data_IF_288598976860
#
_entry.id   IF_288598976860
#
_cell.length_a   1.000
_cell.length_b   1.000
_cell.length_c   1.000
_cell.angle_alpha   90.00
_cell.angle_beta   90.00
_cell.angle_gamma   90.00
#
_symmetry.space_group_name_H-M   'P 1'
#
loop_
_entity.id
_entity.type
_entity.pdbx_description
1 polymer ?
#
# COMPACT_ATOMS: atom_id res chain seq x y z
N UNK A 1 4.22 -24.21 4.56
CA UNK A 1 4.02 -23.19 5.39
C UNK A 1 3.54 -21.70 4.31
N UNK A 2 2.14 -21.97 5.01
CA UNK A 2 1.66 -20.38 3.79
C UNK A 2 2.28 -18.77 4.00
N UNK A 3 2.96 -18.83 3.04
CA UNK A 3 3.98 -17.38 2.51
C UNK A 3 3.16 -16.22 2.74
N UNK A 4 3.54 -14.72 3.39
CA UNK A 4 3.06 -13.74 3.16
C UNK A 4 3.77 -12.95 2.30
N UNK A 5 2.84 -12.33 1.42
CA UNK A 5 3.81 -11.30 -0.09
C UNK A 5 3.88 -10.12 0.85
N UNK A 6 4.92 -9.12 0.36
CA UNK A 6 4.91 -7.98 1.23
C UNK A 6 5.16 -7.07 -0.55
N UNK A 7 5.90 -7.33 -1.27
CA UNK A 7 6.58 -6.60 -2.25
C UNK A 7 7.20 -7.45 -3.35
N UNK A 8 7.20 -7.13 -4.81
CA UNK A 8 7.42 -7.61 -5.85
C UNK A 8 8.82 -6.48 -6.03
N UNK A 9 9.65 -6.80 -6.67
CA UNK A 9 10.96 -5.91 -6.83
C UNK A 9 11.49 -6.53 -7.85
N UNK A 10 12.42 -5.75 -8.73
CA UNK A 10 13.81 -6.33 -9.87
C UNK A 10 14.50 -7.02 -8.84
N UNK A 11 15.56 -8.36 -9.85
CA UNK A 11 16.45 -8.58 -8.87
C UNK A 11 17.71 -7.35 -8.52
N UNK A 12 17.90 -6.61 -9.15
CA UNK A 12 18.78 -5.29 -8.85
C UNK A 12 18.27 -4.77 -7.44
N UNK A 13 17.16 -4.82 -7.11
CA UNK A 13 16.96 -4.08 -6.12
C UNK A 13 18.27 -4.53 -4.67
N UNK A 14 18.59 -3.36 -3.87
CA UNK A 14 19.21 -3.40 -3.06
C UNK A 14 18.95 -4.29 -1.43
N UNK A 15 17.73 -4.30 -1.78
CA UNK A 15 16.64 -4.88 -0.64
C UNK A 15 17.95 -5.25 0.73
N UNK A 16 17.34 -4.05 1.48
CA UNK A 16 18.07 -3.88 2.74
C UNK A 16 17.25 -4.45 3.70
N UNK A 17 17.24 -5.65 4.38
CA UNK A 17 15.98 -6.00 5.28
C UNK A 17 16.42 -6.56 6.62
N UNK A 18 17.54 -6.72 6.89
CA UNK A 18 18.59 -7.10 8.04
C UNK A 18 17.88 -6.50 9.03
N UNK A 19 17.55 -5.02 9.77
CA UNK A 19 16.87 -4.84 10.87
C UNK A 19 15.58 -4.83 10.42
N UNK A 20 14.84 -5.28 9.46
CA UNK A 20 13.22 -5.12 9.07
C UNK A 20 12.57 -6.10 9.85
N UNK A 21 11.49 -6.27 10.51
CA UNK A 21 10.50 -7.00 10.99
C UNK A 21 8.94 -7.24 10.51
N UNK A 22 8.63 -7.77 10.39
CA UNK A 22 7.68 -8.65 9.17
C UNK A 22 6.06 -8.72 10.00
N UNK A 23 4.89 -9.09 9.76
CA UNK A 23 3.90 -9.20 10.11
C UNK A 23 3.88 -10.25 11.25
N UNK A 24 3.28 -10.18 12.42
CA UNK A 24 3.20 -11.36 13.16
C UNK A 24 3.65 -10.74 14.70
N UNK A 25 3.22 -11.20 15.87
CA UNK A 25 3.18 -11.27 16.98
C UNK A 25 3.98 -12.99 17.53
N UNK A 26 5.14 -13.12 17.47
CA UNK A 26 6.29 -12.46 17.18
C UNK A 26 6.57 -12.16 16.22
N UNK A 27 7.07 -10.66 15.51
CA UNK A 27 7.39 -10.66 14.30
C UNK A 27 7.96 -11.27 13.25
N UNK A 28 7.25 -11.97 12.25
CA UNK A 28 8.11 -12.98 11.48
C UNK A 28 9.06 -12.07 10.72
N UNK A 29 10.44 -13.19 10.60
CA UNK A 29 11.73 -13.00 9.72
C UNK A 29 11.14 -12.99 8.05
N UNK A 30 11.54 -11.60 7.55
CA UNK A 30 11.63 -11.49 6.30
C UNK A 30 12.61 -12.34 5.88
N UNK A 31 12.40 -12.78 4.25
CA UNK A 31 13.41 -13.40 3.44
C UNK A 31 12.68 -13.63 1.72
N UNK A 32 13.42 -13.76 1.19
CA UNK A 32 13.30 -13.25 -0.75
C UNK A 32 12.85 -14.55 -1.21
N UNK A 33 12.11 -14.84 -2.68
CA UNK A 33 11.98 -15.75 -3.24
C UNK A 33 12.06 -15.32 -4.66
N UNK A 34 12.96 -15.54 -4.95
CA UNK A 34 13.45 -15.43 -6.84
C UNK A 34 13.15 -15.72 -7.70
N UNK A 35 12.65 -15.33 -8.98
CA UNK A 35 12.48 -15.92 -9.96
C UNK A 35 11.93 -14.95 -11.35
N UNK A 36 12.41 -14.98 -12.29
CA UNK A 36 12.48 -14.86 -13.76
C UNK A 36 13.34 -13.24 -13.81
N UNK A 37 14.23 -12.86 -12.96
CA UNK A 37 14.79 -11.70 -13.13
C UNK A 37 13.79 -10.60 -11.89
N UNK A 38 12.64 -11.24 -11.32
CA UNK A 38 11.96 -10.51 -10.34
C UNK A 38 12.40 -11.18 -8.91
N UNK A 39 12.22 -10.50 -7.77
CA UNK A 39 12.39 -10.80 -6.39
C UNK A 39 10.94 -10.44 -5.38
N UNK A 40 10.38 -11.64 -4.74
CA UNK A 40 9.35 -11.10 -4.02
C UNK A 40 10.23 -10.57 -2.67
N UNK A 41 9.14 -10.03 -1.82
CA UNK A 41 9.89 -10.01 -0.05
C UNK A 41 8.67 -10.69 0.35
N UNK A 42 9.41 -11.87 0.91
CA UNK A 42 8.14 -12.80 1.82
C UNK A 42 8.47 -12.95 3.36
N UNK A 43 7.75 -13.56 4.15
CA UNK A 43 7.81 -14.06 5.51
C UNK A 43 6.31 -15.36 5.57
N UNK A 44 7.09 -16.31 6.75
CA UNK A 44 6.25 -16.77 6.83
C UNK A 44 4.99 -16.52 7.09
N UNK A 45 3.73 -16.57 6.80
CA UNK A 45 2.17 -16.07 7.56
C UNK A 45 2.03 -16.33 9.21
N UNK A 46 1.42 -15.12 9.81
CA UNK A 46 1.21 -15.72 10.77
C UNK A 46 -0.14 -16.08 11.26
N UNK A 47 0.49 -17.33 12.56
CA UNK A 47 -1.32 -17.84 12.29
C UNK A 47 -2.22 -16.91 12.81
N UNK A 48 -3.15 -17.06 12.74
CA UNK A 48 -4.40 -16.13 13.14
C UNK A 48 -4.29 -14.57 12.29
N UNK A 49 -3.85 -14.28 11.49
CA UNK A 49 -3.68 -12.94 10.43
C UNK A 49 -5.43 -12.52 10.85
N UNK A 50 -4.63 -11.10 11.35
CA UNK A 50 -5.81 -9.97 11.05
C UNK A 50 -5.26 -8.44 10.64
N UNK A 51 -5.99 -8.09 10.18
CA UNK A 51 -5.83 -6.03 10.00
C UNK A 51 -5.76 -5.50 11.16
N UNK A 52 -4.85 -6.11 12.14
CA UNK A 52 -4.44 -4.94 13.33
C UNK A 52 -3.75 -3.85 13.17
N UNK A 53 -4.19 -2.92 13.54
CA UNK A 53 -2.99 -1.57 13.69
C UNK A 53 -1.54 -2.11 13.54
N UNK A 54 -1.20 -3.01 14.36
CA UNK A 54 0.16 -3.05 14.52
C UNK A 54 0.96 -3.64 12.76
N UNK A 55 -0.08 -4.78 12.45
CA UNK A 55 0.35 -5.75 11.85
C UNK A 55 0.17 -4.85 9.85
N UNK A 56 -0.51 -3.84 10.55
CA UNK A 56 -0.75 -2.66 9.00
C UNK A 56 0.18 -1.98 9.08
N UNK A 57 1.03 -1.15 10.35
CA UNK A 57 1.92 -0.62 10.74
C UNK A 57 3.18 -1.42 9.95
N UNK A 58 3.45 -2.73 10.37
CA UNK A 58 4.91 -3.67 10.57
C UNK A 58 4.51 -3.86 8.60
N UNK A 59 3.60 -4.14 7.80
CA UNK A 59 3.55 -4.18 6.44
C UNK A 59 3.95 -2.89 5.68
N UNK A 60 3.64 -1.61 6.34
CA UNK A 60 3.48 -0.22 5.40
C UNK A 60 5.37 -0.28 5.68
N UNK A 61 5.85 -0.22 7.13
CA UNK A 61 7.11 -0.43 7.76
C UNK A 61 8.21 -1.14 6.10
N UNK A 62 7.76 -2.03 5.80
CA UNK A 62 8.15 -3.03 4.93
C UNK A 62 8.25 -2.57 3.61
N UNK A 63 7.21 -1.94 3.17
CA UNK A 63 6.74 -1.34 1.84
C UNK A 63 7.56 0.08 2.12
N UNK A 64 7.41 1.06 2.63
CA UNK A 64 8.36 1.94 2.85
C UNK A 64 9.94 1.82 2.83
N UNK A 65 10.36 1.13 3.72
CA UNK A 65 11.64 0.35 3.63
C UNK A 65 12.13 0.39 2.18
N UNK A 66 11.21 -0.43 1.36
CA UNK A 66 11.65 -0.95 0.04
C UNK A 66 11.63 -0.05 -1.02
N UNK A 67 10.85 0.89 -0.75
CA UNK A 67 10.61 1.88 -1.71
C UNK A 67 11.65 3.39 -1.73
N UNK A 68 12.02 2.87 -0.31
CA UNK A 68 13.02 4.06 -0.18
C UNK A 68 14.75 3.92 -0.88
N UNK A 69 14.60 2.62 -1.10
CA UNK A 69 16.04 2.22 -1.70
C UNK A 69 15.77 1.67 -3.66
N UNK A 70 14.65 1.92 -3.81
CA UNK A 70 13.86 1.44 -5.26
C UNK A 70 12.63 1.07 -5.48
N UNK A 71 12.13 1.25 -6.92
CA UNK A 71 10.76 0.87 -7.17
C UNK A 71 10.36 -0.72 -6.86
N UNK A 72 9.68 -0.84 -6.17
CA UNK A 72 8.50 -1.48 -5.85
C UNK A 72 7.09 -1.50 -6.13
N UNK A 73 6.80 -2.72 -6.08
CA UNK A 73 5.00 -3.13 -6.93
C UNK A 73 4.51 -3.56 -5.07
N UNK A 74 3.92 -2.70 -4.28
CA UNK A 74 3.52 -2.53 -3.04
C UNK A 74 2.47 -3.92 -3.39
N UNK A 75 2.14 -5.20 -2.08
CA UNK A 75 1.34 -5.57 -2.50
C UNK A 75 0.12 -5.20 -1.38
N UNK A 76 -1.02 -5.64 -1.43
CA UNK A 76 -1.90 -5.44 -0.21
C UNK A 76 -2.09 -6.56 0.80
N UNK A 77 -1.86 -5.29 2.15
CA UNK A 77 -1.79 -6.56 3.21
C UNK A 77 -2.71 -7.68 3.33
N UNK A 78 -2.17 -8.92 3.56
CA UNK A 78 -2.90 -10.00 4.14
C UNK A 78 -2.71 -10.87 2.19
N UNK A 79 -1.92 -10.49 1.51
CA UNK A 79 -1.17 -11.18 -0.06
C UNK A 79 -0.71 -12.82 0.71
N UNK A 80 -1.51 -13.98 0.73
CA UNK A 80 -1.21 -15.22 1.18
C UNK A 80 -1.05 -16.51 -0.07
N UNK A 81 0.04 -17.28 -0.14
CA UNK A 81 0.03 -17.99 -0.80
C UNK A 81 0.41 -19.32 0.25
N UNK A 82 0.32 -20.47 -0.85
CA UNK A 82 -0.12 -21.49 0.03
C UNK A 82 1.70 -22.23 0.30
N UNK A 83 2.91 -21.33 -0.62
CA UNK A 83 3.97 -22.00 -0.21
C UNK A 83 4.72 -20.77 -1.47
N UNK A 84 6.42 -20.45 -1.15
CA UNK A 84 7.09 -20.39 -1.98
C UNK A 84 7.28 -20.59 -3.11
N UNK A 85 7.01 -21.96 -3.67
CA UNK A 85 6.87 -22.31 -5.13
C UNK A 85 6.02 -21.84 -5.43
N UNK A 86 4.84 -21.72 -4.80
CA UNK A 86 4.19 -21.24 -5.76
C UNK A 86 4.01 -19.69 -5.71
N UNK A 87 4.73 -19.07 -5.27
CA UNK A 87 5.26 -17.58 -5.61
C UNK A 87 5.98 -16.98 -6.74
N UNK A 88 7.43 -18.62 -6.62
CA UNK A 88 8.04 -18.81 -7.56
C UNK A 88 7.47 -18.64 -9.07
N UNK A 89 6.54 -20.06 -9.26
CA UNK A 89 5.43 -20.00 -10.31
C UNK A 89 4.69 -19.14 -10.81
N UNK A 90 4.37 -17.87 -9.78
CA UNK A 90 3.13 -16.59 -10.14
C UNK A 90 4.31 -15.19 -10.78
N UNK A 91 5.72 -15.43 -9.95
CA UNK A 91 6.29 -14.62 -10.64
C UNK A 91 6.90 -14.72 -12.27
N UNK A 92 7.33 -16.09 -12.20
CA UNK A 92 7.65 -16.86 -13.57
C UNK A 92 6.50 -16.04 -14.87
N UNK A 93 4.75 -16.79 -14.19
CA UNK A 93 4.04 -16.51 -14.91
C UNK A 93 3.60 -15.12 -16.25
N UNK A 94 3.92 -14.55 -14.29
CA UNK A 94 3.25 -13.02 -14.78
C UNK A 94 4.74 -12.24 -15.00
N UNK A 95 5.80 -13.01 -15.07
CA UNK A 95 6.86 -11.35 -15.09
C UNK A 95 7.06 -10.46 -16.61
N UNK A 96 6.06 -10.69 -17.21
CA UNK A 96 5.93 -9.76 -18.33
C UNK A 96 5.24 -8.43 -18.06
N UNK A 97 4.37 -8.80 -16.83
CA UNK A 97 3.26 -7.92 -16.65
C UNK A 97 3.90 -7.40 -15.11
N UNK A 98 4.51 -7.59 -14.40
CA UNK A 98 5.24 -7.06 -13.25
C UNK A 98 6.53 -6.39 -13.52
N UNK A 99 6.99 -6.74 -14.94
CA UNK A 99 7.84 -5.92 -14.97
C UNK A 99 8.04 -5.06 -16.08
N UNK A 100 6.91 -4.64 -16.96
CA UNK A 100 6.42 -3.58 -17.58
C UNK A 100 5.96 -2.53 -16.10
N UNK A 101 5.18 -3.03 -15.21
CA UNK A 101 4.60 -1.94 -14.08
C UNK A 101 5.77 -1.26 -13.49
N UNK A 102 6.70 -2.76 -13.00
CA UNK A 102 8.35 -1.64 -12.23
C UNK A 102 8.87 -0.91 -13.49
N UNK A 103 9.09 -0.94 -14.80
CA UNK A 103 9.09 0.19 -15.93
C UNK A 103 8.53 1.62 -15.68
N UNK A 104 6.98 1.20 -15.87
CA UNK A 104 6.32 2.20 -15.66
C UNK A 104 6.33 3.10 -14.43
N UNK A 105 7.08 2.40 -12.89
CA UNK A 105 7.38 3.26 -12.11
C UNK A 105 8.84 4.06 -11.96
N UNK A 106 9.46 3.46 -12.40
CA UNK A 106 11.25 3.81 -12.48
C UNK A 106 11.28 5.51 -12.57
N UNK A 107 11.73 6.25 -12.03
CA UNK A 107 11.92 7.39 -11.48
C UNK A 107 11.04 8.08 -11.03
N UNK A 108 9.59 7.21 -10.35
CA UNK A 108 8.67 7.92 -9.96
C UNK A 108 8.06 8.11 -8.31
N UNK A 109 7.81 8.89 -7.76
CA UNK A 109 7.09 8.74 -6.71
C UNK A 109 5.69 9.40 -6.62
N UNK A 110 5.25 8.38 -5.39
CA UNK A 110 3.82 8.40 -5.19
C UNK A 110 3.69 9.68 -3.99
N UNK A 111 2.30 10.44 -4.63
CA UNK A 111 1.82 11.52 -3.99
C UNK A 111 0.86 11.28 -3.77
N UNK A 112 -0.01 11.33 -2.24
CA UNK A 112 -1.79 11.53 -1.81
C UNK A 112 -1.49 12.92 -0.83
N UNK A 113 -2.55 13.57 -1.97
CA UNK A 113 -3.01 15.41 -1.67
C UNK A 113 -4.17 14.98 -1.22
N UNK A 114 -4.46 15.65 0.33
CA UNK A 114 -5.78 15.48 0.73
C UNK A 114 -6.13 16.57 1.08
N UNK A 115 -7.33 17.37 0.54
CA UNK A 115 -7.94 18.54 0.99
C UNK A 115 -9.19 18.30 1.76
N UNK A 116 -9.01 19.70 2.99
CA UNK A 116 -10.56 19.82 3.69
C UNK A 116 -10.84 20.60 3.46
N UNK A 117 -11.92 21.15 3.29
CA UNK A 117 -12.52 22.51 4.12
C UNK A 117 -13.51 22.26 4.77
N UNK A 118 -13.99 23.36 5.91
CA UNK A 118 -14.81 23.50 6.67
C UNK A 118 -16.22 23.85 5.94
N UNK A 119 -17.12 22.90 5.90
CA UNK A 119 -18.44 23.23 5.82
C UNK A 119 -19.21 24.53 5.94
N UNK A 120 -18.83 24.40 7.34
CA UNK A 120 -19.58 25.58 7.85
C UNK A 120 -19.36 27.30 7.53
N UNK A 121 -18.27 27.21 7.57
CA UNK A 121 -17.34 28.27 6.85
C UNK A 121 -17.59 28.81 5.14
N UNK A 122 -17.92 27.46 4.43
CA UNK A 122 -18.09 27.73 3.13
C UNK A 122 -19.63 27.95 2.96
N UNK A 123 -20.21 27.59 3.68
CA UNK A 123 -21.79 27.78 3.62
C UNK A 123 -22.57 29.01 4.62
N UNK A 124 -21.69 29.40 4.91
CA UNK A 124 -21.64 31.08 5.61
C UNK A 124 -21.32 31.96 4.46
N UNK A 125 -20.46 31.85 3.85
CA UNK A 125 -19.39 32.52 2.54
C UNK A 125 -20.84 32.48 1.61
N UNK A 126 -21.50 31.28 1.20
CA UNK A 126 -22.50 31.20 0.12
C UNK A 126 -23.52 31.82 0.68
N UNK A 127 -24.11 32.21 1.69
CA UNK A 127 -25.30 32.85 2.44
C UNK A 127 -24.71 33.73 2.64
N UNK A 128 -23.29 34.56 2.86
CA UNK A 128 -22.96 35.86 2.76
C UNK A 128 -22.94 36.84 1.42
N UNK A 129 -22.83 35.90 0.48
CA UNK A 129 -22.51 36.28 -1.01
C UNK A 129 -23.67 36.07 -2.13
N UNK A 130 -23.85 35.15 -2.54
CA UNK A 130 -25.38 34.99 -2.78
C UNK A 130 -26.93 34.95 -2.26
N UNK A 131 -27.39 36.04 -2.80
CA UNK A 131 -28.81 36.57 -2.73
C UNK A 131 -29.79 35.92 -2.33
N UNK A 132 -29.81 34.61 -3.31
CA UNK A 132 -30.79 33.98 -3.70
C UNK A 132 -30.87 32.74 -3.10
N UNK A 133 -29.70 32.34 -2.51
CA UNK A 133 -29.53 31.17 -1.67
C UNK A 133 -29.82 31.78 0.17
N UNK A 134 -29.51 32.90 0.36
CA UNK A 134 -30.02 33.53 1.25
C UNK A 134 -31.67 33.49 1.66
N UNK A 135 -32.15 34.10 0.41
CA UNK A 135 -33.91 33.96 0.60
C UNK A 135 -34.05 32.62 0.50
N UNK A 136 -34.07 31.74 -0.20
CA UNK A 136 -34.42 30.35 0.40
C UNK A 136 -34.17 29.58 1.89
N UNK A 137 -32.88 30.02 2.19
CA UNK A 137 -32.48 29.71 3.16
C UNK A 137 -33.75 30.37 4.39
N UNK A 138 -34.18 30.96 4.16
CA UNK A 138 -35.27 31.96 5.58
C UNK A 138 -35.99 31.76 5.03
N UNK A 139 -36.79 31.79 3.78
CA UNK A 139 -38.12 30.65 3.69
C UNK A 139 -38.38 29.54 4.48
N UNK A 140 -37.22 28.41 4.16
CA UNK A 140 -37.02 27.16 4.77
C UNK A 140 -37.14 26.80 6.09
N UNK A 141 -36.54 28.13 6.73
CA UNK A 141 -36.63 28.28 8.38
C UNK A 141 -38.12 29.21 8.75
N UNK A 142 -38.61 29.70 7.62
CA UNK A 142 -39.66 30.27 8.36
C UNK A 142 -40.88 29.14 8.12
N UNK A 143 -40.63 27.95 7.27
CA UNK A 143 -41.79 26.87 6.84
C UNK A 143 -41.94 26.19 8.43
#
# INVERSE_FOLDING_TARGET
MTTYVYAITRESHPLRLADREGVGAPPARLRTVAAAGLTAVVSDAPEGLRPRRRDLVAHEAVLAALATDGVVLPMRFGALTDSDDVVRDELSAHRTDYSARLDALEDRVEINVKGFHSEDALLRELLATDAGLRQANEELRAA
#
